data_IF_438619980661
#
_entry.id   IF_438619980661
#
_cell.length_a   1.000
_cell.length_b   1.000
_cell.length_c   1.000
_cell.angle_alpha   90.00
_cell.angle_beta   90.00
_cell.angle_gamma   90.00
#
_symmetry.space_group_name_H-M   'P 1'
#
loop_
_entity.id
_entity.type
_entity.pdbx_description
1 polymer ?
#
# COMPACT_ATOMS: atom_id res chain seq x y z
N UNK A 1 47.85 9.13 -9.37
CA UNK A 1 46.32 8.62 -10.33
C UNK A 1 45.50 7.47 -8.81
N UNK A 2 46.56 7.48 -7.91
CA UNK A 2 45.67 5.93 -6.95
C UNK A 2 44.55 6.82 -6.42
N UNK A 3 44.25 8.03 -5.98
CA UNK A 3 43.04 9.11 -5.74
C UNK A 3 41.86 8.78 -6.10
N UNK A 4 42.20 8.74 -7.47
CA UNK A 4 40.67 9.51 -8.72
C UNK A 4 40.40 7.90 -8.59
N UNK A 5 40.67 6.80 -8.02
CA UNK A 5 40.36 5.39 -8.27
C UNK A 5 39.20 5.36 -7.30
N UNK A 6 39.29 5.74 -5.94
CA UNK A 6 38.60 5.55 -4.92
C UNK A 6 37.33 6.23 -4.95
N UNK A 7 37.28 7.56 -4.98
CA UNK A 7 35.97 8.36 -5.42
C UNK A 7 35.11 7.42 -6.13
N UNK A 8 35.22 7.15 -7.84
CA UNK A 8 34.80 6.38 -8.40
C UNK A 8 34.04 5.38 -7.64
N UNK A 9 35.07 4.30 -7.04
CA UNK A 9 34.36 3.09 -6.38
C UNK A 9 33.35 3.35 -5.33
N UNK A 10 33.59 4.55 -4.47
CA UNK A 10 32.49 4.79 -3.59
C UNK A 10 30.61 5.28 -3.93
N UNK A 11 31.00 5.88 -5.33
CA UNK A 11 29.70 6.75 -5.94
C UNK A 11 29.17 5.51 -6.35
N UNK A 12 29.22 4.32 -7.24
CA UNK A 12 28.78 3.07 -7.52
C UNK A 12 28.13 2.42 -6.59
N UNK A 13 28.77 2.61 -5.60
CA UNK A 13 27.86 1.70 -4.50
C UNK A 13 26.59 2.27 -3.96
N UNK A 14 26.64 3.87 -4.00
CA UNK A 14 25.04 4.16 -3.65
C UNK A 14 24.29 4.45 -4.81
N UNK A 15 24.63 3.58 -5.69
CA UNK A 15 23.90 3.87 -7.15
C UNK A 15 23.04 2.50 -7.05
N UNK A 16 23.47 1.07 -6.65
CA UNK A 16 23.21 0.05 -6.42
C UNK A 16 22.13 -0.41 -5.44
N UNK A 17 21.90 0.52 -4.78
CA UNK A 17 20.83 0.82 -3.64
C UNK A 17 19.96 1.08 -3.56
N UNK A 18 19.67 2.01 -5.02
CA UNK A 18 18.18 2.94 -4.95
C UNK A 18 17.07 2.05 -5.96
N UNK A 19 16.83 0.92 -5.89
CA UNK A 19 15.54 0.43 -6.22
C UNK A 19 14.91 0.93 -5.11
N UNK A 20 13.78 2.24 -5.55
CA UNK A 20 13.76 3.12 -4.82
C UNK A 20 12.72 2.74 -3.69
N UNK A 21 12.34 3.05 -2.36
CA UNK A 21 11.47 2.83 -1.57
C UNK A 21 10.30 3.18 -1.82
N UNK A 22 10.15 4.04 -2.68
CA UNK A 22 9.33 4.79 -3.39
C UNK A 22 8.54 3.51 -4.63
N UNK A 23 9.47 3.27 -5.37
CA UNK A 23 9.19 2.16 -6.71
C UNK A 23 8.71 0.92 -6.11
N UNK A 24 9.51 0.49 -4.50
CA UNK A 24 8.96 -0.55 -4.03
C UNK A 24 7.51 -0.50 -3.33
N UNK A 25 7.28 0.67 -2.84
CA UNK A 25 6.11 0.92 -2.13
C UNK A 25 4.69 0.93 -3.99
N UNK A 26 4.86 1.55 -4.55
CA UNK A 26 4.19 1.92 -5.35
C UNK A 26 3.55 0.55 -6.21
N UNK A 27 5.14 -0.69 -6.06
CA UNK A 27 4.77 -2.06 -6.31
C UNK A 27 3.73 -2.65 -5.83
N UNK A 28 4.11 -2.86 -4.16
CA UNK A 28 2.76 -3.21 -3.15
C UNK A 28 1.76 -2.47 -3.44
N UNK A 29 1.37 -0.91 -3.66
CA UNK A 29 -0.07 -0.11 -3.50
C UNK A 29 -0.60 -1.12 -4.86
N UNK A 30 -0.05 -1.12 -5.63
CA UNK A 30 -0.11 -1.68 -7.24
C UNK A 30 -0.67 -3.23 -6.77
N UNK A 31 -0.11 -4.11 -6.34
CA UNK A 31 -0.81 -5.31 -6.28
C UNK A 31 -1.60 -5.35 -5.33
N UNK A 32 -1.66 -4.23 -4.00
CA UNK A 32 -2.94 -4.56 -3.22
C UNK A 32 -4.26 -3.79 -4.05
N UNK A 33 -3.95 -2.60 -4.44
CA UNK A 33 -5.37 -2.03 -5.54
C UNK A 33 -6.03 -3.12 -6.32
N UNK A 34 -5.01 -4.42 -6.60
CA UNK A 34 -5.65 -5.38 -7.45
C UNK A 34 -6.56 -6.43 -6.58
N UNK A 35 -5.92 -6.26 -5.48
CA UNK A 35 -6.81 -7.19 -4.94
C UNK A 35 -7.97 -6.93 -3.67
N UNK A 36 -8.23 -5.42 -3.64
CA UNK A 36 -8.91 -4.52 -2.96
C UNK A 36 -10.53 -4.34 -3.54
N UNK A 37 -11.13 -4.70 -3.10
CA UNK A 37 -11.99 -4.30 -3.66
C UNK A 37 -13.37 -3.64 -2.60
N UNK A 38 -13.52 -2.24 -3.34
CA UNK A 38 -14.74 -1.38 -2.43
C UNK A 38 -16.30 -2.35 -2.77
N UNK A 39 -16.89 -2.23 -1.47
CA UNK A 39 -18.13 -2.74 -1.44
C UNK A 39 -19.14 -2.27 -0.16
N UNK A 40 -20.11 -3.03 -0.06
CA UNK A 40 -21.16 -1.92 0.54
C UNK A 40 -21.69 -3.58 2.06
N UNK A 41 -21.01 -3.08 2.98
CA UNK A 41 -22.07 -3.81 4.15
C UNK A 41 -23.24 -3.28 4.78
N UNK A 42 -23.84 -4.38 5.28
CA UNK A 42 -25.31 -4.06 5.71
C UNK A 42 -25.14 -4.27 7.36
N UNK A 43 -25.26 -3.39 8.11
CA UNK A 43 -24.93 -3.66 9.33
C UNK A 43 -26.18 -4.31 10.52
N UNK A 44 -26.33 -5.02 11.46
CA UNK A 44 -26.95 -5.25 12.24
C UNK A 44 -28.31 -4.18 12.36
N UNK A 45 -27.96 -2.97 12.52
CA UNK A 45 -28.83 -1.96 12.84
C UNK A 45 -29.08 -1.20 11.92
N UNK A 46 -29.19 -1.83 10.76
CA UNK A 46 -29.18 -1.19 8.98
C UNK A 46 -28.57 -0.45 8.26
N UNK A 47 -28.20 0.28 9.06
CA UNK A 47 -26.60 0.79 8.07
C UNK A 47 -26.33 0.36 7.14
N UNK A 48 -25.85 1.07 6.43
CA UNK A 48 -25.26 0.59 5.03
C UNK A 48 -23.87 1.40 5.17
N UNK A 49 -22.68 0.71 5.26
CA UNK A 49 -21.26 1.06 5.39
C UNK A 49 -20.22 0.74 4.20
N UNK A 50 -19.54 1.50 3.46
CA UNK A 50 -18.67 1.36 2.25
C UNK A 50 -17.29 1.02 3.10
N UNK A 51 -17.07 -0.37 2.70
CA UNK A 51 -15.51 -0.86 2.68
C UNK A 51 -14.66 -0.89 1.92
N UNK A 52 -13.44 -1.00 1.79
CA UNK A 52 -12.49 -1.27 1.41
C UNK A 52 -11.82 -3.03 2.46
N UNK A 53 -12.34 -4.09 0.98
CA UNK A 53 -11.76 -5.22 1.81
C UNK A 53 -10.79 -6.14 0.50
N UNK A 54 -9.65 -6.07 1.94
CA UNK A 54 -7.97 -7.21 0.89
C UNK A 54 -8.40 -8.67 1.70
N UNK A 55 -7.89 -8.91 0.02
CA UNK A 55 -7.95 -10.86 0.67
C UNK A 55 -7.11 -11.72 -0.23
N UNK A 56 -6.45 -12.33 0.26
CA UNK A 56 -5.07 -13.05 -0.40
C UNK A 56 -5.51 -14.25 0.32
N UNK A 57 -4.63 -15.49 -0.31
CA UNK A 57 -4.59 -16.78 0.48
C UNK A 57 -4.56 -16.88 2.01
N UNK A 58 -3.18 -15.75 2.94
CA UNK A 58 -2.81 -16.33 4.26
C UNK A 58 -3.21 -14.94 4.56
N UNK A 59 -3.72 -13.85 3.77
CA UNK A 59 -4.20 -12.11 4.48
C UNK A 59 -5.07 -11.68 4.26
N UNK A 60 -5.95 -11.39 4.89
CA UNK A 60 -7.01 -10.46 4.46
C UNK A 60 -7.36 -9.21 5.71
N UNK A 61 -7.89 -8.51 5.27
CA UNK A 61 -8.58 -7.32 6.19
C UNK A 61 -9.42 -6.59 5.51
N UNK A 62 -10.41 -5.27 6.55
CA UNK A 62 -11.39 -4.88 6.09
C UNK A 62 -10.97 -3.32 6.87
N UNK A 63 -11.23 -2.55 6.19
CA UNK A 63 -11.18 -0.99 6.24
C UNK A 63 -12.19 -0.09 5.84
N UNK A 64 -12.80 0.26 6.66
CA UNK A 64 -14.60 1.07 6.69
C UNK A 64 -14.87 2.40 6.56
N UNK A 65 -15.43 3.29 6.17
CA UNK A 65 -15.60 4.50 5.83
C UNK A 65 -16.36 4.60 6.80
N UNK A 66 -16.32 5.18 8.43
CA UNK A 66 -17.50 5.45 9.36
C UNK A 66 -17.91 7.06 9.08
N UNK A 67 -17.07 7.59 8.48
CA UNK A 67 -17.71 9.38 8.34
C UNK A 67 -18.71 9.39 7.19
N UNK A 68 -18.90 8.74 6.27
CA UNK A 68 -19.84 9.06 5.22
C UNK A 68 -21.06 7.91 5.67
N UNK A 69 -20.92 7.11 6.71
CA UNK A 69 -21.98 6.37 6.89
C UNK A 69 -23.30 7.15 7.47
N UNK A 70 -24.66 6.84 6.81
CA UNK A 70 -25.77 7.39 7.39
C UNK A 70 -25.64 6.84 8.83
N UNK A 71 -25.95 7.90 9.43
CA UNK A 71 -25.63 7.90 11.46
C UNK A 71 -27.40 7.37 11.47
N UNK A 72 -27.98 6.73 12.25
CA UNK A 72 -29.43 6.48 13.20
C UNK A 72 -29.84 7.62 13.31
N UNK A 73 -30.66 8.48 13.17
CA UNK A 73 -31.55 9.74 13.85
C UNK A 73 -32.35 8.83 15.17
#
# INVERSE_FOLDING_TARGET
MKTKLIIAATAAFFIAGCDSVEERKARVVERASKRIIETQIVLHDGRKITCLVYSEAYAGGLSCDWHNTPQTK
#
